data_IF_876461780220
#
_entry.id   IF_876461780220
#
_cell.length_a   1.000
_cell.length_b   1.000
_cell.length_c   1.000
_cell.angle_alpha   90.00
_cell.angle_beta   90.00
_cell.angle_gamma   90.00
#
_symmetry.space_group_name_H-M   'P 1'
#
loop_
_entity.id
_entity.type
_entity.pdbx_description
1 polymer ?
#
# COMPACT_ATOMS: atom_id res chain seq x y z
N UNK A 1 -22.71 -6.22 7.66
CA UNK A 1 -21.43 -6.42 8.23
C UNK A 1 -20.82 -6.70 6.93
N UNK A 2 -19.46 -6.51 6.90
CA UNK A 2 -17.99 -6.43 5.91
C UNK A 2 -17.49 -7.90 6.54
N UNK A 3 -18.73 -9.08 6.70
CA UNK A 3 -18.04 -10.28 6.85
C UNK A 3 -17.05 -11.16 5.70
N UNK A 4 -17.50 -10.83 4.53
CA UNK A 4 -16.79 -11.60 3.45
C UNK A 4 -16.21 -11.21 2.49
N UNK A 5 -15.43 -9.85 3.24
CA UNK A 5 -14.26 -9.31 2.16
C UNK A 5 -13.36 -10.88 2.14
N UNK A 6 -12.78 -10.75 1.15
CA UNK A 6 -11.28 -11.72 1.47
C UNK A 6 -10.47 -10.61 1.51
N UNK A 7 -9.01 -11.68 2.14
CA UNK A 7 -8.00 -10.83 3.11
C UNK A 7 -7.80 -10.22 1.79
N UNK A 8 -7.62 -10.33 0.60
CA UNK A 8 -6.98 -9.44 -0.62
C UNK A 8 -7.85 -8.08 -0.81
N UNK A 9 -9.04 -8.24 -0.48
CA UNK A 9 -10.03 -7.07 -0.61
C UNK A 9 -9.88 -6.08 0.66
N UNK A 10 -9.72 -6.70 1.86
CA UNK A 10 -9.34 -5.69 3.27
C UNK A 10 -7.92 -4.68 3.10
N UNK A 11 -6.75 -5.36 2.05
CA UNK A 11 -5.51 -5.17 1.92
C UNK A 11 -5.78 -3.81 1.15
N UNK A 12 -7.07 -4.45 -0.12
CA UNK A 12 -6.89 -3.17 -1.35
C UNK A 12 -7.59 -1.87 -0.31
N UNK A 13 -8.39 -2.17 0.04
CA UNK A 13 -9.57 -1.02 0.95
C UNK A 13 -8.59 -0.40 1.61
N UNK A 14 -7.48 -0.75 2.35
CA UNK A 14 -6.14 -0.27 3.38
C UNK A 14 -5.68 0.51 2.83
N UNK A 15 -4.90 0.03 1.12
CA UNK A 15 -4.40 0.64 0.60
C UNK A 15 -5.34 2.21 -0.44
N UNK A 16 -6.21 1.70 -0.67
CA UNK A 16 -7.01 2.81 -0.63
C UNK A 16 -7.35 4.14 -0.08
N UNK A 17 -7.13 3.65 1.17
CA UNK A 17 -7.48 4.63 2.01
C UNK A 17 -6.36 5.48 2.64
N UNK A 18 -5.43 4.60 1.93
CA UNK A 18 -3.86 4.83 2.55
C UNK A 18 -3.90 6.39 1.32
N UNK A 19 -4.14 5.84 0.07
CA UNK A 19 -3.71 6.78 -1.04
C UNK A 19 -4.84 8.19 -1.13
N UNK A 20 -5.90 7.69 -0.43
CA UNK A 20 -6.68 8.81 -0.49
C UNK A 20 -6.41 9.93 0.28
N UNK A 21 -5.90 9.42 2.04
CA UNK A 21 -5.34 10.24 2.98
C UNK A 21 -4.26 10.65 2.31
N UNK A 22 -3.38 10.02 1.34
CA UNK A 22 -1.96 10.87 0.81
C UNK A 22 -2.45 12.33 0.04
N UNK A 23 -3.84 11.48 -0.96
CA UNK A 23 -3.71 12.88 -1.67
C UNK A 23 -4.76 14.15 -1.19
N UNK A 24 -5.25 13.98 -0.19
CA UNK A 24 -6.12 15.11 0.66
C UNK A 24 -4.81 16.09 1.19
N UNK A 25 -5.64 17.37 1.20
CA UNK A 25 -4.31 18.27 1.23
C UNK A 25 -4.60 18.84 2.53
N UNK A 26 -5.54 18.32 3.48
CA UNK A 26 -5.51 17.93 4.64
C UNK A 26 -4.23 17.66 5.86
N UNK A 27 -3.58 16.36 5.11
CA UNK A 27 -2.69 16.01 5.98
C UNK A 27 -1.44 16.60 5.02
N UNK A 28 -1.65 17.97 4.56
CA UNK A 28 -0.23 18.68 4.23
C UNK A 28 0.68 19.86 5.33
N UNK A 29 1.44 19.66 5.68
CA UNK A 29 1.90 20.75 6.31
C UNK A 29 2.13 21.95 5.57
N UNK A 30 2.18 23.35 6.02
CA UNK A 30 2.45 24.76 5.13
C UNK A 30 3.68 24.92 4.55
N UNK A 31 4.52 23.84 4.02
CA UNK A 31 5.61 23.27 3.27
C UNK A 31 5.27 22.59 1.94
N UNK A 32 4.09 22.46 2.61
CA UNK A 32 4.02 21.04 1.29
C UNK A 32 4.41 19.81 1.67
N UNK A 33 5.15 19.34 2.50
CA UNK A 33 5.33 17.83 2.76
C UNK A 33 4.18 17.52 4.03
N UNK A 34 3.92 16.11 3.38
CA UNK A 34 2.86 15.29 4.18
C UNK A 34 3.04 15.03 5.69
N UNK A 35 2.34 15.49 6.69
CA UNK A 35 2.37 15.07 7.92
C UNK A 35 2.43 13.65 8.80
N UNK A 36 2.95 13.07 8.37
CA UNK A 36 3.10 11.60 8.82
C UNK A 36 2.38 11.27 10.14
N UNK A 37 3.18 11.76 11.20
CA UNK A 37 2.49 11.61 12.91
C UNK A 37 0.70 11.41 12.28
N UNK A 38 0.24 13.22 11.61
CA UNK A 38 -0.98 13.07 11.73
C UNK A 38 -1.76 12.12 11.44
N UNK A 39 -0.90 11.67 10.20
CA UNK A 39 -2.08 9.68 9.45
C UNK A 39 -1.56 9.14 10.24
N UNK A 40 -0.82 8.78 11.04
CA UNK A 40 -0.06 7.46 11.73
C UNK A 40 -1.16 8.02 13.34
N UNK A 41 -1.29 8.76 13.66
CA UNK A 41 -2.14 9.15 14.60
C UNK A 41 -3.84 8.77 14.40
N UNK A 42 -4.42 9.22 13.29
CA UNK A 42 -5.68 9.11 12.35
C UNK A 42 -5.69 7.42 12.01
N UNK A 43 -4.84 6.75 11.45
CA UNK A 43 -4.90 5.21 10.99
C UNK A 43 -4.72 4.63 11.86
N UNK A 44 -4.57 5.27 13.47
CA UNK A 44 -3.86 4.29 14.77
C UNK A 44 -3.06 3.48 14.28
N UNK A 45 -1.91 3.72 13.68
CA UNK A 45 -0.92 2.55 13.07
C UNK A 45 0.56 3.24 13.41
N UNK A 46 1.66 2.66 13.24
CA UNK A 46 2.71 2.68 13.69
C UNK A 46 3.64 3.79 12.53
N UNK A 47 3.80 5.12 12.70
CA UNK A 47 4.95 5.34 11.45
C UNK A 47 5.86 4.84 10.56
N UNK A 48 6.07 3.79 11.21
CA UNK A 48 7.45 2.64 10.32
C UNK A 48 6.45 2.24 8.97
N UNK A 49 5.36 1.61 9.64
CA UNK A 49 4.02 0.90 8.84
C UNK A 49 3.37 2.01 7.51
N UNK A 50 3.20 3.00 8.05
CA UNK A 50 2.99 3.93 7.33
C UNK A 50 3.62 4.40 6.12
N UNK A 51 5.44 4.73 6.36
CA UNK A 51 5.91 5.01 5.25
C UNK A 51 6.52 3.43 4.91
N UNK A 52 6.42 2.40 4.93
CA UNK A 52 6.82 1.57 4.10
C UNK A 52 5.26 1.41 3.63
N UNK A 53 4.41 1.17 3.95
CA UNK A 53 3.22 1.14 2.79
C UNK A 53 3.39 2.09 1.49
N UNK A 54 3.83 3.74 2.04
CA UNK A 54 4.48 4.27 1.64
C UNK A 54 4.97 4.25 0.27
N UNK A 55 6.65 3.81 0.86
CA UNK A 55 7.49 3.36 -0.12
C UNK A 55 6.61 1.88 -1.29
N UNK A 56 6.01 0.97 -0.66
CA UNK A 56 5.33 0.06 -1.66
C UNK A 56 4.77 0.98 -2.60
N UNK A 57 3.78 1.54 -1.69
CA UNK A 57 2.77 2.14 -3.24
C UNK A 57 4.07 3.00 -4.19
N UNK A 58 4.95 4.36 -4.00
CA UNK A 58 5.26 4.59 -4.86
C UNK A 58 6.27 3.23 -6.04
N UNK A 59 6.69 2.48 -5.54
CA UNK A 59 7.63 1.26 -6.09
C UNK A 59 6.49 0.53 -6.88
N UNK A 60 5.23 0.84 -6.42
CA UNK A 60 4.24 0.25 -7.45
C UNK A 60 4.25 0.74 -8.72
N UNK A 61 4.65 1.42 -9.31
CA UNK A 61 4.62 1.95 -10.54
C UNK A 61 5.67 0.57 -11.35
N UNK A 62 6.42 0.11 -10.37
CA UNK A 62 6.78 -1.43 -10.79
C UNK A 62 5.77 -2.80 -10.61
N UNK A 63 4.66 -2.55 -9.53
CA UNK A 63 4.34 -3.75 -9.82
C UNK A 63 3.10 -4.13 -10.52
N UNK A 64 2.92 -4.35 -11.86
CA UNK A 64 2.04 -5.06 -12.88
C UNK A 64 1.82 -6.35 -12.31
N UNK A 65 0.75 -6.15 -12.16
CA UNK A 65 0.15 -7.74 -11.51
C UNK A 65 0.72 -8.88 -13.07
N UNK A 66 1.10 -8.69 -13.65
CA UNK A 66 1.74 -9.10 -15.01
C UNK A 66 2.97 -9.50 -14.40
N UNK A 67 4.06 -8.60 -13.87
CA UNK A 67 5.20 -8.98 -13.58
C UNK A 67 5.12 -9.91 -12.18
N UNK A 68 4.58 -9.84 -11.28
CA UNK A 68 4.23 -10.87 -10.67
C UNK A 68 3.94 -11.99 -10.44
N UNK A 69 2.52 -11.98 -12.22
CA UNK A 69 2.60 -13.27 -12.00
C UNK A 69 3.21 -14.49 -13.20
N UNK A 70 4.23 -13.23 -14.10
CA UNK A 70 5.07 -13.90 -14.97
C UNK A 70 6.62 -14.51 -13.73
N UNK A 71 6.85 -13.77 -12.77
CA UNK A 71 7.55 -13.92 -11.69
C UNK A 71 7.40 -15.38 -10.80
N UNK A 72 6.08 -15.02 -10.58
CA UNK A 72 5.47 -16.62 -10.24
C UNK A 72 5.52 -18.02 -10.80
N UNK A 73 5.60 -17.70 -12.14
CA UNK A 73 5.37 -18.83 -13.29
C UNK A 73 6.86 -19.03 -13.84
N UNK A 74 7.77 -18.00 -13.78
CA UNK A 74 9.72 -18.14 -13.69
C UNK A 74 9.87 -19.19 -12.80
N UNK A 75 9.93 -18.67 -11.06
CA UNK A 75 10.27 -19.45 -10.31
C UNK A 75 9.47 -20.90 -10.16
N UNK A 76 8.54 -21.03 -10.59
CA UNK A 76 7.79 -22.54 -10.63
C UNK A 76 8.42 -23.23 -12.05
N UNK A 77 8.83 -23.05 -13.29
CA UNK A 77 9.60 -23.68 -14.49
C UNK A 77 10.87 -23.91 -13.73
N UNK A 78 11.92 -23.17 -12.75
CA UNK A 78 13.11 -23.58 -12.63
C UNK A 78 12.91 -24.71 -11.29
N UNK A 79 11.78 -25.17 -11.02
CA UNK A 79 11.98 -26.17 -9.69
C UNK A 79 11.57 -27.56 -10.71
N UNK A 80 11.74 -27.97 -11.84
CA UNK A 80 11.37 -29.20 -12.86
C UNK A 80 12.17 -29.22 -13.51
N UNK A 81 13.59 -28.70 -13.29
CA UNK A 81 14.69 -29.33 -14.31
C UNK A 81 15.56 -29.53 -12.96
#
# INVERSE_FOLDING_TARGET
MYSHLSFMDKVKLEQLLLLLLLLSKIFFKKNGEQNISVIAKFLNRHRSTILREIKRFKTTDEYSAYKSDKMYYEKKRCKFT
#
